data_IF_796170066668
#
_entry.id   IF_796170066668
#
_cell.length_a   1.000
_cell.length_b   1.000
_cell.length_c   1.000
_cell.angle_alpha   90.00
_cell.angle_beta   90.00
_cell.angle_gamma   90.00
#
_symmetry.space_group_name_H-M   'P 1'
#
loop_
_entity.id
_entity.type
_entity.pdbx_description
1 polymer ?
#
# COMPACT_ATOMS: atom_id res chain seq x y z
N UNK A 1 -11.88 1.56 -7.43
CA UNK A 1 -12.74 3.41 -7.81
C UNK A 1 -12.57 3.83 -6.60
N UNK A 2 -12.60 4.48 -6.22
CA UNK A 2 -12.44 6.17 -5.25
C UNK A 2 -13.20 7.17 -5.90
N UNK A 3 -14.24 7.61 -5.16
CA UNK A 3 -15.09 8.99 -5.91
C UNK A 3 -15.16 9.02 -7.36
N UNK A 4 -15.47 7.36 -8.19
CA UNK A 4 -16.04 7.19 -9.44
C UNK A 4 -14.68 6.82 -10.37
N UNK A 5 -13.67 7.78 -9.42
CA UNK A 5 -12.49 7.55 -10.27
C UNK A 5 -11.68 6.37 -10.36
N UNK A 6 -10.16 5.46 -11.40
CA UNK A 6 -10.17 4.79 -11.69
C UNK A 6 -8.87 4.83 -10.22
N UNK A 7 -8.46 4.11 -9.49
CA UNK A 7 -7.31 4.10 -8.48
C UNK A 7 -6.37 3.68 -8.87
N UNK A 8 -4.83 4.70 -8.60
CA UNK A 8 -3.81 4.02 -8.95
C UNK A 8 -3.08 4.00 -7.72
N UNK A 9 -2.16 2.08 -7.21
CA UNK A 9 -1.72 1.81 -6.09
C UNK A 9 -0.09 2.47 -6.44
N UNK A 10 -0.14 3.41 -5.62
CA UNK A 10 1.74 4.04 -5.94
C UNK A 10 2.69 3.46 -5.11
N UNK A 11 3.43 2.29 -5.14
CA UNK A 11 4.80 2.23 -4.26
C UNK A 11 6.10 2.74 -4.12
N UNK A 12 6.77 2.82 -3.32
CA UNK A 12 7.36 3.76 -3.07
C UNK A 12 7.32 5.32 -3.56
N UNK A 13 8.02 6.19 -2.92
CA UNK A 13 7.91 7.59 -3.41
C UNK A 13 9.26 7.82 -4.65
N UNK A 14 8.36 9.26 -5.74
CA UNK A 14 9.29 9.14 -7.01
C UNK A 14 8.55 8.68 -7.96
N UNK A 15 7.08 8.15 -7.87
CA UNK A 15 6.79 7.74 -8.94
C UNK A 15 5.68 8.85 -10.14
N UNK A 16 5.08 7.93 -10.83
CA UNK A 16 4.99 9.34 -12.09
C UNK A 16 3.22 9.55 -11.73
N UNK A 17 3.29 10.07 -10.52
CA UNK A 17 1.44 10.44 -10.24
C UNK A 17 1.02 11.46 -10.46
N UNK A 18 1.62 12.29 -11.04
CA UNK A 18 1.15 13.53 -11.22
C UNK A 18 0.79 13.32 -12.90
N UNK A 19 1.56 12.86 -13.67
CA UNK A 19 1.04 12.26 -14.94
C UNK A 19 -0.48 11.11 -15.11
N UNK A 20 -0.44 10.09 -13.78
CA UNK A 20 -1.91 9.85 -13.48
C UNK A 20 -2.57 10.24 -13.03
N UNK A 21 -2.93 11.34 -12.44
CA UNK A 21 -3.78 12.85 -11.76
C UNK A 21 -4.27 13.33 -13.23
N UNK A 22 -3.41 13.56 -14.35
CA UNK A 22 -4.05 13.75 -15.89
C UNK A 22 -4.75 13.48 -16.39
N UNK A 23 -4.82 12.04 -16.30
CA UNK A 23 -5.88 11.70 -16.79
C UNK A 23 -7.25 10.53 -15.25
N UNK A 24 -7.25 11.46 -14.93
CA UNK A 24 -8.01 11.47 -13.51
C UNK A 24 -8.49 10.35 -12.59
N UNK A 25 -7.02 9.54 -12.38
CA UNK A 25 -6.84 8.75 -11.43
C UNK A 25 -6.77 9.43 -10.12
N UNK A 26 -7.20 8.70 -9.04
CA UNK A 26 -7.66 8.99 -7.48
C UNK A 26 -6.06 8.03 -7.43
N UNK A 27 -5.08 8.19 -6.46
CA UNK A 27 -4.13 8.09 -5.87
C UNK A 27 -4.40 7.31 -4.76
N UNK A 28 -4.13 5.81 -4.23
CA UNK A 28 -3.44 5.20 -3.44
C UNK A 28 -1.92 5.00 -2.66
N UNK A 29 -1.59 5.84 -2.23
CA UNK A 29 -0.59 5.38 -1.12
C UNK A 29 -0.40 4.12 0.02
N UNK A 30 -0.17 2.87 -0.50
CA UNK A 30 0.24 1.99 0.21
C UNK A 30 1.80 2.48 1.42
N UNK A 31 2.36 3.00 0.92
CA UNK A 31 3.32 3.47 1.92
C UNK A 31 3.23 4.11 3.04
N UNK A 32 2.19 5.03 2.98
CA UNK A 32 1.82 5.85 3.75
C UNK A 32 0.42 5.18 5.01
N UNK A 33 0.06 3.83 4.59
CA UNK A 33 -0.83 3.69 5.01
C UNK A 33 0.06 2.69 5.88
N UNK A 34 0.82 1.58 5.20
CA UNK A 34 1.88 1.23 5.85
C UNK A 34 2.59 2.02 7.32
N UNK A 35 3.01 3.11 7.08
CA UNK A 35 2.86 4.12 8.59
C UNK A 35 2.40 4.52 9.29
N UNK A 36 1.27 4.72 9.06
CA UNK A 36 0.15 4.97 9.34
C UNK A 36 -0.26 3.68 10.47
N UNK A 37 -0.45 2.69 10.06
CA UNK A 37 -0.58 1.38 10.71
C UNK A 37 0.60 1.51 11.79
N UNK A 38 1.86 1.69 11.29
CA UNK A 38 3.35 1.87 11.90
C UNK A 38 2.93 2.83 13.84
N UNK A 39 2.69 3.97 12.85
CA UNK A 39 2.29 4.98 14.30
C UNK A 39 1.23 4.13 15.14
N UNK A 40 0.06 3.46 14.71
CA UNK A 40 -1.31 2.99 15.61
C UNK A 40 -0.63 1.34 16.19
N UNK A 41 0.44 0.77 16.26
CA UNK A 41 1.00 -0.07 16.71
C UNK A 41 0.00 -1.33 16.07
N UNK A 42 -0.47 -1.15 14.85
CA UNK A 42 -0.60 -2.11 13.78
C UNK A 42 0.25 -2.78 13.26
N UNK A 43 0.96 -2.39 12.73
CA UNK A 43 1.90 -3.45 11.99
C UNK A 43 2.64 -4.30 12.38
N UNK A 44 2.79 -4.84 13.21
CA UNK A 44 3.80 -5.86 13.93
C UNK A 44 2.65 -7.28 13.70
N UNK A 45 1.92 -7.26 13.81
CA UNK A 45 1.03 -8.15 13.20
C UNK A 45 0.86 -8.59 11.84
N UNK A 46 0.78 -7.77 10.64
CA UNK A 46 1.20 -7.57 9.80
C UNK A 46 2.73 -7.88 8.65
N UNK A 47 3.34 -7.42 9.91
CA UNK A 47 4.81 -8.06 9.29
C UNK A 47 5.14 -9.76 9.93
N UNK A 48 4.94 -9.68 10.70
CA UNK A 48 4.82 -11.81 10.95
C UNK A 48 4.25 -12.36 10.42
N UNK A 49 3.20 -11.87 10.10
CA UNK A 49 2.22 -12.48 8.62
C UNK A 49 2.82 -12.62 8.10
N UNK A 50 3.17 -11.90 7.09
CA UNK A 50 3.89 -11.80 6.26
C UNK A 50 5.17 -12.37 5.94
N UNK A 51 6.15 -12.85 6.95
CA UNK A 51 7.51 -13.41 7.31
C UNK A 51 6.59 -14.86 7.54
N UNK A 52 6.06 -15.50 7.97
CA UNK A 52 5.19 -16.34 7.96
C UNK A 52 4.73 -17.03 6.52
N UNK A 53 4.34 -16.34 5.57
CA UNK A 53 3.95 -16.33 4.79
C UNK A 53 5.31 -16.33 3.73
N UNK A 54 6.33 -16.07 3.90
CA UNK A 54 7.81 -16.81 2.90
C UNK A 54 8.31 -15.19 2.34
N UNK A 55 8.10 -13.77 3.30
CA UNK A 55 8.45 -12.87 2.95
C UNK A 55 10.24 -12.86 3.95
N UNK A 56 11.11 -12.60 3.43
CA UNK A 56 12.41 -12.39 4.27
C UNK A 56 12.25 -11.57 5.19
N UNK A 57 12.79 -11.26 6.36
CA UNK A 57 12.81 -10.44 7.83
C UNK A 57 13.61 -9.54 6.94
N UNK A 58 14.74 -9.33 6.07
CA UNK A 58 15.12 -8.12 5.72
C UNK A 58 14.85 -7.43 4.54
N UNK A 59 13.57 -7.72 4.46
CA UNK A 59 12.49 -7.18 3.16
C UNK A 59 11.98 -5.81 4.23
N UNK A 60 11.72 -4.56 3.67
CA UNK A 60 11.25 -3.32 4.34
C UNK A 60 9.87 -3.49 4.94
N UNK A 61 10.01 -3.40 6.54
CA UNK A 61 8.96 -3.63 6.77
C UNK A 61 7.57 -2.58 6.44
N UNK A 62 7.62 -1.43 5.49
CA UNK A 62 6.52 -1.21 5.18
C UNK A 62 5.88 -2.00 3.83
N UNK A 63 6.62 -3.13 3.61
CA UNK A 63 6.54 -3.46 2.25
C UNK A 63 6.20 -4.69 2.77
N UNK A 64 6.37 -5.41 3.76
CA UNK A 64 5.58 -6.13 4.72
C UNK A 64 4.63 -5.79 4.75
N UNK A 65 4.18 -5.08 5.73
CA UNK A 65 3.12 -4.08 6.51
C UNK A 65 1.67 -4.03 5.00
N UNK A 66 2.26 -3.40 4.08
CA UNK A 66 1.29 -3.18 2.64
C UNK A 66 1.22 -4.72 1.93
N UNK A 67 1.57 -5.80 1.67
CA UNK A 67 1.43 -6.83 1.41
C UNK A 67 0.64 -7.29 2.63
N UNK A 68 0.51 -7.69 3.56
CA UNK A 68 -0.34 -8.34 4.45
C UNK A 68 -1.59 -7.40 4.62
N UNK A 69 -2.01 -6.17 4.60
CA UNK A 69 -3.23 -5.27 4.05
C UNK A 69 -3.45 -6.01 3.22
N UNK A 70 -3.23 -6.02 2.43
CA UNK A 70 -3.68 -6.05 0.38
C UNK A 70 -4.31 -7.94 0.90
N UNK A 71 -3.14 -8.77 1.42
CA UNK A 71 -3.93 -10.21 1.87
C UNK A 71 -5.44 -10.09 3.00
N UNK A 72 -5.30 -9.06 3.40
CA UNK A 72 -6.12 -9.10 4.50
C UNK A 72 -7.10 -8.71 4.00
N UNK A 73 -7.57 -8.23 2.98
CA UNK A 73 -9.20 -7.50 2.34
C UNK A 73 -8.48 -6.09 2.88
N UNK A 74 -7.68 -5.33 2.13
CA UNK A 74 -7.28 -3.72 2.21
C UNK A 74 -8.30 -3.07 3.32
N UNK A 75 -8.11 -3.32 4.34
CA UNK A 75 -8.52 -2.99 5.77
C UNK A 75 -7.28 -1.87 5.89
N UNK A 76 -7.89 -0.22 6.22
CA UNK A 76 -6.78 0.69 6.08
C UNK A 76 -6.69 0.74 7.82
N UNK A 77 -5.51 2.22 7.79
CA UNK A 77 -5.57 1.65 9.06
C UNK A 77 -6.45 2.50 10.51
N UNK A 78 -7.24 3.21 10.10
CA UNK A 78 -8.97 3.87 10.20
C UNK A 78 -9.76 2.76 10.53
N UNK A 79 -9.37 1.52 9.63
CA UNK A 79 -10.26 -0.08 10.18
C UNK A 79 -10.90 0.15 8.96
N UNK A 80 -11.39 1.11 8.01
CA UNK A 80 -12.24 0.78 6.71
C UNK A 80 -11.06 0.46 6.04
N UNK A 81 -12.45 -0.17 4.83
CA UNK A 81 -12.19 -0.49 3.39
C UNK A 81 -11.12 0.35 2.92
N UNK A 82 -10.09 -0.02 1.88
CA UNK A 82 -9.62 0.66 1.36
C UNK A 82 -9.67 0.83 -0.20
N UNK A 83 -10.01 1.70 -1.00
CA UNK A 83 -10.73 1.31 -2.72
C UNK A 83 -9.44 0.67 -3.36
N UNK A 84 -10.28 -0.23 -4.24
CA UNK A 84 -9.45 -1.47 -4.49
C UNK A 84 -8.55 -0.87 -5.67
N UNK A 85 -7.54 -0.91 -5.86
CA UNK A 85 -6.80 -0.34 -7.00
C UNK A 85 -7.00 -0.67 -8.36
N UNK A 86 -6.81 -0.07 -9.24
CA UNK A 86 -7.19 -0.28 -11.07
C UNK A 86 -6.16 -0.53 -11.65
N UNK A 87 -5.13 0.16 -11.37
CA UNK A 87 -3.56 -0.03 -12.03
C UNK A 87 -2.29 -0.28 -10.39
N UNK A 88 -1.45 -0.70 -10.52
CA UNK A 88 -0.14 -1.27 -9.36
C UNK A 88 0.78 -0.31 -10.04
N UNK A 89 1.72 0.57 -9.75
CA UNK A 89 2.67 1.49 -10.58
C UNK A 89 3.63 0.96 -9.47
N UNK A 90 4.73 0.45 -9.68
CA UNK A 90 5.95 0.15 -9.12
C UNK A 90 6.91 0.30 -9.90
N UNK A 91 7.85 1.14 -9.14
CA UNK A 91 9.36 1.74 -9.61
C UNK A 91 10.30 1.12 -9.38
N UNK A 92 11.10 0.59 -9.86
CA UNK A 92 12.65 -0.35 -9.62
C UNK A 92 13.47 0.79 -9.44
N UNK A 93 14.21 1.48 -8.22
CA UNK A 93 15.15 2.29 -8.53
C UNK A 93 16.47 0.86 -7.68
N UNK A 94 17.69 0.45 -8.76
CA UNK A 94 18.63 -0.61 -8.20
C UNK A 94 19.25 -0.20 -6.85
#
# INVERSE_FOLDING_TARGET
RANNRKVSATFLPGNLNELLMCFDFARSLPETNALQNGMRKKSGKFIMDAERDGQSEDVCTYVKADLCMMMGGEIGPTGDPLPKPDVLLLSYTG
#
